data_IF_690026147397
#
_entry.id   IF_690026147397
#
_cell.length_a   1.000
_cell.length_b   1.000
_cell.length_c   1.000
_cell.angle_alpha   90.00
_cell.angle_beta   90.00
_cell.angle_gamma   90.00
#
_symmetry.space_group_name_H-M   'P 1'
#
loop_
_entity.id
_entity.type
_entity.pdbx_description
1 polymer ?
#
# COMPACT_ATOMS: atom_id res chain seq x y z
N UNK A 1 9.73 8.96 -18.10
CA UNK A 1 9.44 9.57 -17.03
C UNK A 1 8.47 9.98 -16.86
N UNK A 2 7.80 9.46 -15.09
CA UNK A 2 6.96 10.57 -14.63
C UNK A 2 7.18 11.41 -13.72
N UNK A 3 6.20 12.23 -13.30
CA UNK A 3 6.80 13.50 -12.48
C UNK A 3 5.40 14.60 -12.16
N UNK A 4 5.80 14.66 -10.68
CA UNK A 4 4.70 15.52 -9.73
C UNK A 4 5.30 16.35 -8.50
N UNK A 5 4.76 16.85 -7.96
CA UNK A 5 4.71 17.27 -6.92
C UNK A 5 3.95 17.09 -5.37
N UNK A 6 4.98 17.22 -4.31
CA UNK A 6 3.77 17.22 -2.99
C UNK A 6 3.10 18.57 -3.05
N UNK A 7 1.94 17.68 -2.27
CA UNK A 7 0.52 19.13 -2.02
C UNK A 7 1.12 19.95 -1.32
N UNK A 8 0.44 21.51 -1.24
CA UNK A 8 0.79 22.53 -0.35
C UNK A 8 -0.08 23.30 0.34
N UNK A 9 -1.38 22.64 0.05
CA UNK A 9 -2.74 23.23 0.38
C UNK A 9 -3.55 23.03 1.84
N UNK A 10 -3.01 21.60 1.97
CA UNK A 10 -3.49 21.01 3.37
C UNK A 10 -2.86 20.04 4.54
N UNK A 11 -1.53 21.22 4.03
CA UNK A 11 -0.43 20.09 5.07
C UNK A 11 -0.25 18.57 5.54
N UNK A 12 -1.21 18.13 4.52
CA UNK A 12 -1.04 16.68 4.50
C UNK A 12 0.21 15.57 3.84
N UNK A 13 0.92 16.98 2.80
CA UNK A 13 2.43 16.54 2.37
C UNK A 13 2.46 15.40 1.08
N UNK A 14 0.82 15.11 0.39
CA UNK A 14 1.09 14.28 -0.19
C UNK A 14 1.86 14.18 -1.73
N UNK A 15 1.90 12.85 -1.99
CA UNK A 15 3.15 13.15 -2.99
C UNK A 15 2.05 12.95 -4.38
N UNK A 16 1.35 13.59 -5.29
CA UNK A 16 0.73 14.21 -6.67
C UNK A 16 1.74 13.97 -7.66
N UNK A 17 0.59 12.91 -8.08
CA UNK A 17 1.12 13.23 -9.88
C UNK A 17 -0.03 14.00 -10.87
N UNK A 18 -0.02 14.12 -11.84
CA UNK A 18 -1.04 14.13 -12.79
C UNK A 18 -0.89 13.13 -14.00
N UNK A 19 -2.05 12.27 -14.17
CA UNK A 19 -1.98 11.34 -15.22
C UNK A 19 -3.58 11.78 -16.45
N UNK A 20 -3.06 11.41 -17.48
CA UNK A 20 -4.03 10.97 -18.73
C UNK A 20 -4.85 9.63 -18.46
N UNK A 21 -6.11 9.78 -18.33
CA UNK A 21 -6.86 8.84 -18.64
C UNK A 21 -7.18 8.27 -20.13
N UNK A 22 -6.97 7.20 -20.90
CA UNK A 22 -7.82 7.22 -21.78
C UNK A 22 -8.95 6.29 -22.08
N UNK A 23 -10.40 6.49 -22.38
CA UNK A 23 -11.72 6.13 -22.49
C UNK A 23 -11.80 5.18 -23.57
N UNK A 24 -13.03 5.36 -24.13
CA UNK A 24 -13.62 4.68 -25.22
C UNK A 24 -14.00 5.62 -26.50
N UNK A 25 -14.06 5.60 -27.32
CA UNK A 25 -14.26 6.71 -28.25
C UNK A 25 -13.74 8.04 -28.52
N UNK A 26 -11.89 8.36 -28.25
CA UNK A 26 -11.33 9.45 -28.34
C UNK A 26 -11.42 9.77 -26.81
N UNK A 27 -12.27 9.41 -25.89
CA UNK A 27 -12.56 10.16 -24.14
C UNK A 27 -11.15 9.91 -23.53
N UNK A 28 -11.19 11.06 -22.70
CA UNK A 28 -9.79 11.34 -22.36
C UNK A 28 -10.05 11.70 -21.42
N UNK A 29 -9.72 11.75 -19.99
CA UNK A 29 -9.70 12.88 -18.60
C UNK A 29 -8.36 12.77 -17.95
N UNK A 30 -8.47 13.85 -16.99
CA UNK A 30 -6.94 14.21 -16.76
C UNK A 30 -7.09 14.01 -14.97
N UNK A 31 -6.50 13.50 -14.16
CA UNK A 31 -6.67 13.69 -12.73
C UNK A 31 -5.30 13.70 -12.13
N UNK A 32 -5.69 14.38 -11.06
CA UNK A 32 -4.78 13.95 -9.81
C UNK A 32 -4.66 12.90 -8.90
N UNK A 33 -3.65 12.16 -8.54
CA UNK A 33 -3.50 11.42 -8.16
C UNK A 33 -2.57 11.16 -7.18
N UNK A 34 -2.34 10.43 -5.77
CA UNK A 34 -1.70 10.32 -4.72
C UNK A 34 -1.17 8.96 -4.79
N UNK A 35 0.53 9.14 -5.09
CA UNK A 35 1.05 8.21 -4.90
C UNK A 35 1.37 7.02 -3.60
N UNK A 36 0.71 6.19 -3.47
CA UNK A 36 0.26 5.50 -2.37
C UNK A 36 1.13 3.92 -2.18
N UNK A 37 2.08 3.85 -1.08
CA UNK A 37 3.14 2.84 -1.54
C UNK A 37 2.00 1.48 -0.58
N UNK A 38 0.98 1.89 0.74
CA UNK A 38 0.18 1.13 1.11
C UNK A 38 -1.07 0.83 -0.32
N UNK A 39 -0.92 0.93 -1.21
CA UNK A 39 -2.04 0.14 -1.81
C UNK A 39 -1.31 -0.71 -3.21
N UNK A 40 -1.73 -1.77 -2.82
CA UNK A 40 -1.50 -2.68 -4.30
C UNK A 40 -2.00 -2.58 -5.55
N UNK A 41 -2.87 -1.85 -5.74
CA UNK A 41 -2.98 -2.06 -7.06
C UNK A 41 -2.78 -1.42 -8.38
N UNK A 42 -3.23 -1.04 -9.22
CA UNK A 42 -2.73 0.17 -10.24
C UNK A 42 -3.22 1.58 -9.79
N UNK A 43 -4.53 1.82 -10.32
CA UNK A 43 -5.13 2.97 -9.65
C UNK A 43 -6.71 2.94 -9.01
N UNK A 44 -6.63 3.90 -8.57
CA UNK A 44 -8.19 4.08 -7.54
C UNK A 44 -8.75 5.56 -8.52
N UNK A 45 -10.26 5.60 -9.13
CA UNK A 45 -10.93 5.96 -9.63
C UNK A 45 -12.21 6.71 -9.53
N UNK A 46 -13.35 7.84 -9.37
CA UNK A 46 -14.30 8.26 -9.19
C UNK A 46 -14.70 7.54 -10.12
N UNK A 47 -15.81 6.92 -9.95
CA UNK A 47 -17.17 6.09 -10.31
C UNK A 47 -17.66 6.87 -11.70
N UNK A 48 -17.92 8.64 -11.23
CA UNK A 48 -18.05 9.46 -11.99
C UNK A 48 -17.19 9.82 -13.52
N UNK A 49 -15.98 9.57 -13.35
CA UNK A 49 -15.24 9.78 -13.68
C UNK A 49 -14.86 8.29 -14.90
N UNK A 50 -14.74 6.97 -13.89
CA UNK A 50 -15.08 5.78 -15.37
C UNK A 50 -16.12 5.80 -15.91
N UNK A 51 -17.78 6.23 -15.67
CA UNK A 51 -18.63 6.72 -16.55
C UNK A 51 -18.33 7.41 -17.22
N UNK A 52 -17.88 8.59 -17.41
CA UNK A 52 -17.14 9.87 -18.37
C UNK A 52 -16.37 8.93 -19.40
N UNK A 53 -15.55 8.05 -18.99
CA UNK A 53 -14.66 7.64 -20.22
C UNK A 53 -15.38 6.07 -20.89
N UNK A 54 -16.21 6.04 -20.22
CA UNK A 54 -17.02 4.38 -20.61
C UNK A 54 -16.09 3.59 -20.57
N UNK A 55 -15.38 3.04 -19.61
CA UNK A 55 -14.65 1.58 -19.22
C UNK A 55 -15.25 0.83 -18.86
N UNK A 56 -14.54 0.18 -19.46
CA UNK A 56 -15.15 -1.89 -19.16
C UNK A 56 -14.61 -2.61 -18.40
N UNK A 57 -15.96 -2.48 -17.19
CA UNK A 57 -16.03 -3.65 -16.04
C UNK A 57 -15.55 -4.88 -16.41
N UNK A 58 -14.39 -5.06 -15.78
CA UNK A 58 -13.39 -6.35 -15.75
C UNK A 58 -13.83 -7.37 -14.37
N UNK A 59 -13.87 -7.23 -13.65
CA UNK A 59 -13.95 -7.59 -12.20
C UNK A 59 -14.83 -7.07 -11.11
N UNK A 60 -15.46 -7.72 -10.17
CA UNK A 60 -15.80 -7.12 -8.66
C UNK A 60 -14.36 -8.26 -7.87
N UNK A 61 -13.75 -7.61 -6.95
CA UNK A 61 -12.89 -8.16 -6.03
C UNK A 61 -12.81 -7.66 -4.21
N UNK A 62 -12.50 -8.39 -3.86
CA UNK A 62 -12.34 -8.14 -2.40
C UNK A 62 -11.31 -7.73 -2.09
N UNK A 63 -11.27 -6.41 -1.01
CA UNK A 63 -10.07 -5.26 -0.33
C UNK A 63 -10.31 -5.43 1.26
N UNK A 64 -8.94 -5.59 1.68
CA UNK A 64 -8.83 -5.62 3.31
C UNK A 64 -8.16 -4.01 3.01
N UNK A 65 -9.12 -3.17 3.44
CA UNK A 65 -8.89 -2.13 3.78
C UNK A 65 -8.00 -1.37 4.74
N UNK A 66 -7.68 -0.10 5.07
CA UNK A 66 -6.48 0.37 6.36
C UNK A 66 -7.41 0.09 7.78
N UNK A 67 -8.38 0.05 8.06
CA UNK A 67 -9.19 -0.04 9.06
C UNK A 67 -9.41 -2.07 9.16
N UNK A 68 -8.90 -2.60 8.59
CA UNK A 68 -9.39 -4.07 8.49
C UNK A 68 -10.72 -4.61 8.15
N UNK A 69 -11.95 -3.60 7.56
CA UNK A 69 -12.33 -3.86 7.11
C UNK A 69 -12.25 -4.42 5.69
N UNK A 70 -13.25 -5.63 5.03
CA UNK A 70 -13.54 -6.30 3.63
C UNK A 70 -14.24 -5.32 3.16
N UNK A 71 -14.15 -4.88 2.08
CA UNK A 71 -14.78 -4.48 1.00
C UNK A 71 -14.42 -4.62 -0.45
N UNK A 72 -16.07 -5.32 -1.19
CA UNK A 72 -15.83 -5.40 -2.63
C UNK A 72 -15.73 -3.91 -3.22
N UNK A 73 -14.82 -4.33 -4.39
CA UNK A 73 -14.92 -2.53 -5.27
C UNK A 73 -14.96 -3.78 -6.58
N UNK A 74 -15.87 -2.75 -7.61
CA UNK A 74 -15.49 -2.77 -9.26
C UNK A 74 -14.32 -2.48 -9.63
N UNK A 75 -13.58 -3.33 -10.61
CA UNK A 75 -12.52 -3.00 -11.25
C UNK A 75 -12.64 -3.15 -13.00
N UNK A 76 -12.34 -1.65 -13.67
CA UNK A 76 -12.19 -1.47 -15.28
C UNK A 76 -11.09 -1.66 -15.92
N UNK A 77 -11.08 -1.87 -16.87
CA UNK A 77 -9.87 -1.80 -17.72
C UNK A 77 -9.79 -0.17 -18.59
N UNK A 78 -8.31 -0.01 -17.67
CA UNK A 78 -8.05 1.75 -18.48
C UNK A 78 -6.90 1.61 -19.12
N UNK A 79 -6.88 2.86 -19.74
CA UNK A 79 -5.32 2.81 -20.33
C UNK A 79 -5.15 4.53 -19.70
N UNK A 80 -3.49 4.60 -19.51
CA UNK A 80 -3.19 5.62 -18.82
C UNK A 80 -1.83 6.12 -19.63
N UNK A 81 -1.41 7.46 -20.19
CA UNK A 81 -0.13 8.10 -20.28
C UNK A 81 1.17 7.56 -19.25
N UNK A 82 1.84 6.93 -19.32
CA UNK A 82 2.60 6.61 -18.32
C UNK A 82 4.55 7.15 -18.69
N UNK A 83 4.07 8.32 -18.39
CA UNK A 83 5.97 9.13 -18.97
C UNK A 83 5.77 9.36 -20.35
N UNK A 84 4.47 9.67 -21.12
CA UNK A 84 5.07 9.64 -22.53
C UNK A 84 4.60 8.18 -23.10
N UNK A 85 4.37 7.05 -22.81
CA UNK A 85 3.90 5.70 -23.04
C UNK A 85 2.57 4.94 -22.90
N UNK A 86 1.39 4.86 -23.61
CA UNK A 86 0.63 3.81 -23.53
C UNK A 86 0.58 2.87 -22.02
N UNK A 87 -0.12 2.60 -21.05
CA UNK A 87 -0.02 1.79 -20.76
C UNK A 87 -1.70 1.28 -19.88
N UNK A 88 -1.71 -0.30 -19.99
CA UNK A 88 -2.97 -0.82 -19.63
C UNK A 88 -3.13 -0.85 -18.40
N UNK A 89 -4.18 -0.40 -17.34
CA UNK A 89 -4.12 -0.81 -16.05
C UNK A 89 -5.39 -1.24 -15.63
N UNK A 90 -5.87 -1.87 -14.40
CA UNK A 90 -6.89 -2.13 -13.47
C UNK A 90 -7.39 -0.71 -13.14
N UNK A 91 -8.47 -0.26 -12.99
CA UNK A 91 -8.78 0.79 -12.37
C UNK A 91 -9.59 0.25 -11.28
N UNK A 92 -9.39 0.43 -10.38
CA UNK A 92 -10.24 0.60 -9.16
C UNK A 92 -11.61 1.18 -8.40
N UNK A 93 -12.68 1.17 -9.02
CA UNK A 93 -13.98 1.77 -8.61
C UNK A 93 -13.49 2.43 -7.18
N UNK A 94 -13.04 3.59 -7.00
CA UNK A 94 -13.67 3.88 -5.16
C UNK A 94 -14.17 5.67 -4.97
N UNK A 95 -14.87 5.97 -4.08
CA UNK A 95 -15.30 7.50 -4.05
C UNK A 95 -14.52 8.21 -3.08
N UNK A 96 -13.30 7.65 -3.20
CA UNK A 96 -12.05 8.34 -2.38
C UNK A 96 -11.28 9.41 -3.20
N UNK A 97 -10.04 10.22 -2.51
CA UNK A 97 -9.11 10.67 -3.59
C UNK A 97 -8.47 9.22 -4.66
N UNK A 98 -8.04 9.97 -5.71
CA UNK A 98 -7.40 9.07 -7.40
C UNK A 98 -5.72 8.79 -6.53
N UNK A 99 -5.76 7.22 -6.47
CA UNK A 99 -4.61 6.47 -6.00
C UNK A 99 -3.52 5.82 -7.12
N UNK A 100 -2.33 6.10 -6.71
CA UNK A 100 -1.38 5.29 -7.85
C UNK A 100 -0.98 4.12 -6.78
N UNK A 101 -1.33 3.32 -6.90
CA UNK A 101 -0.48 1.78 -6.08
C UNK A 101 0.99 1.08 -6.73
N UNK A 102 1.42 0.35 -5.37
CA UNK A 102 2.64 -0.34 -6.15
C UNK A 102 2.73 -1.16 -7.12
N UNK A 103 1.66 -1.84 -8.13
CA UNK A 103 1.39 -2.33 -9.33
C UNK A 103 1.81 -1.08 -10.36
N UNK A 104 1.55 0.27 -10.30
CA UNK A 104 1.79 1.34 -11.23
C UNK A 104 3.53 1.38 -11.03
N UNK A 105 3.84 1.20 -9.78
CA UNK A 105 5.28 1.78 -9.46
C UNK A 105 6.34 0.83 -9.55
N UNK A 106 5.47 -0.71 -10.12
CA UNK A 106 6.73 -2.06 -9.94
C UNK A 106 7.70 -1.55 -11.15
N UNK A 107 8.77 -1.98 -11.13
CA UNK A 107 10.11 -1.50 -11.89
C UNK A 107 10.23 -0.43 -11.99
N UNK A 108 9.71 0.42 -11.09
CA UNK A 108 10.08 2.29 -11.14
C UNK A 108 10.99 2.65 -9.81
N UNK A 109 11.67 3.16 -10.15
CA UNK A 109 12.19 4.29 -8.80
C UNK A 109 11.33 5.30 -8.34
N UNK A 110 10.95 5.49 -7.22
CA UNK A 110 10.15 6.47 -6.62
C UNK A 110 10.99 7.46 -5.94
N UNK A 111 10.65 8.95 -6.06
CA UNK A 111 11.88 9.66 -5.14
C UNK A 111 10.36 10.99 -5.08
N UNK A 112 10.83 11.04 -3.84
CA UNK A 112 9.85 12.27 -3.28
C UNK A 112 10.76 13.23 -2.20
N UNK A 113 10.62 14.27 -2.59
CA UNK A 113 10.89 15.31 -1.47
C UNK A 113 9.59 15.83 -0.77
N UNK A 114 9.65 15.61 0.80
CA UNK A 114 8.92 15.51 1.32
C UNK A 114 8.61 17.27 2.00
N UNK A 115 8.22 18.48 1.18
CA UNK A 115 8.18 19.53 1.30
C UNK A 115 7.36 20.12 0.69
N UNK A 116 6.53 20.96 1.34
CA UNK A 116 5.36 21.83 0.00
C UNK A 116 6.12 22.17 -1.52
N UNK A 117 4.91 21.33 -2.61
CA UNK A 117 5.78 21.90 -3.89
C UNK A 117 7.07 20.78 -3.82
N UNK A 118 7.34 19.83 -3.12
CA UNK A 118 8.90 19.35 -3.29
C UNK A 118 8.37 18.56 -4.80
N UNK A 119 9.55 17.87 -5.44
CA UNK A 119 9.45 17.16 -6.77
C UNK A 119 9.03 15.80 -6.11
N UNK A 120 8.21 15.38 -6.74
CA UNK A 120 7.87 13.92 -7.26
C UNK A 120 8.59 13.16 -8.22
N UNK A 121 8.98 12.06 -8.45
CA UNK A 121 9.94 11.73 -9.83
C UNK A 121 9.49 10.23 -9.94
N UNK A 122 9.10 9.23 -10.79
CA UNK A 122 9.07 7.62 -11.28
C UNK A 122 9.58 7.71 -12.11
N UNK A 123 10.74 7.07 -12.12
CA UNK A 123 11.56 6.45 -12.90
C UNK A 123 11.65 5.23 -13.45
N UNK A 124 11.72 4.46 -14.67
CA UNK A 124 11.86 2.97 -15.12
C UNK A 124 12.85 3.07 -14.17
N UNK A 125 13.13 1.54 -13.55
CA UNK A 125 14.88 1.32 -13.01
C UNK A 125 15.27 0.53 -14.37
N UNK A 126 16.56 1.13 -14.42
CA UNK A 126 17.58 0.87 -15.55
C UNK A 126 17.86 -1.03 -14.29
N UNK A 127 17.30 -2.14 -15.39
CA UNK A 127 17.66 -2.89 -14.83
C UNK A 127 19.35 -3.98 -15.07
N UNK A 128 19.96 -3.00 -15.60
CA UNK A 128 21.36 -3.66 -16.07
C UNK A 128 22.05 -3.03 -14.99
N UNK A 129 21.84 -1.89 -14.62
CA UNK A 129 22.33 -1.37 -13.18
C UNK A 129 21.82 -2.26 -12.03
N UNK A 130 20.69 -2.44 -11.82
CA UNK A 130 20.05 -3.28 -11.06
C UNK A 130 20.31 -4.31 -10.74
N UNK A 131 20.66 -5.22 -11.71
CA UNK A 131 21.26 -6.41 -11.81
C UNK A 131 22.85 -6.60 -11.40
N UNK A 132 23.28 -5.55 -11.85
CA UNK A 132 25.07 -5.08 -11.41
C UNK A 132 25.02 -4.90 -10.02
N UNK A 133 23.99 -4.21 -9.27
CA UNK A 133 23.95 -3.88 -7.87
C UNK A 133 23.53 -4.98 -7.14
N UNK A 134 22.78 -5.95 -7.49
CA UNK A 134 22.73 -7.29 -6.93
C UNK A 134 23.44 -8.43 -6.84
N UNK A 135 24.36 -8.19 -8.08
CA UNK A 135 25.44 -9.15 -8.61
C UNK A 135 27.18 -8.83 -7.31
N UNK A 136 26.73 -7.82 -7.17
CA UNK A 136 27.74 -7.05 -6.65
C UNK A 136 27.35 -6.98 -4.65
N UNK A 137 26.26 -7.56 -4.37
CA UNK A 137 25.97 -7.65 -2.98
C UNK A 137 26.58 -8.94 -2.22
N UNK A 138 27.95 -8.14 -1.23
CA UNK A 138 28.39 -9.13 -0.61
C UNK A 138 27.66 -9.69 -0.05
N UNK A 139 27.86 -11.55 0.51
CA UNK A 139 26.71 -12.57 1.01
C UNK A 139 26.81 -12.75 2.02
N UNK A 140 26.28 -11.47 3.10
CA UNK A 140 26.11 -11.28 4.29
C UNK A 140 24.63 -12.09 4.85
N UNK A 141 24.98 -12.93 5.57
CA UNK A 141 24.12 -13.86 6.62
C UNK A 141 23.63 -15.03 5.82
N UNK A 142 23.95 -16.09 5.83
CA UNK A 142 24.17 -17.42 6.36
C UNK A 142 24.32 -17.08 7.75
N UNK A 143 22.88 -17.27 8.78
CA UNK A 143 22.74 -16.98 10.19
C UNK A 143 23.18 -18.61 10.55
N UNK A 144 24.41 -19.09 11.03
CA UNK A 144 24.36 -20.01 11.75
C UNK A 144 24.12 -20.33 12.81
N UNK A 145 23.22 -21.18 13.15
CA UNK A 145 22.51 -21.77 14.15
C UNK A 145 23.32 -22.53 15.03
N UNK A 146 24.35 -21.64 15.77
CA UNK A 146 25.35 -22.30 16.51
C UNK A 146 24.46 -22.34 18.22
N UNK A 147 23.70 -23.48 18.45
CA UNK A 147 23.75 -23.64 19.68
C UNK A 147 24.89 -23.75 20.79
N UNK A 148 24.89 -22.68 21.50
CA UNK A 148 25.68 -22.91 22.87
C UNK A 148 25.31 -22.57 24.24
N UNK A 149 24.73 -23.90 24.68
CA UNK A 149 24.37 -24.28 26.10
C UNK A 149 25.24 -23.56 27.27
N UNK A 150 24.44 -22.61 28.27
CA UNK A 150 24.97 -22.49 29.32
C UNK A 150 23.70 -22.30 30.76
N UNK A 151 23.49 -23.13 31.22
CA UNK A 151 23.51 -23.35 32.65
C UNK A 151 22.81 -22.67 33.26
N UNK A 152 21.56 -22.93 34.19
CA UNK A 152 21.25 -22.90 34.92
C UNK A 152 21.34 -21.62 36.62
N UNK A 153 20.20 -20.59 36.49
CA UNK A 153 19.96 -20.06 38.15
C UNK A 153 18.61 -20.95 38.71
N UNK A 154 18.39 -21.47 39.15
CA UNK A 154 17.25 -22.50 39.83
C UNK A 154 17.64 -21.40 41.69
N UNK A 155 16.34 -21.02 42.03
CA UNK A 155 16.27 -20.23 43.57
C UNK A 155 14.67 -21.28 43.50
N UNK A 156 15.18 -21.97 44.41
CA UNK A 156 13.60 -22.41 45.29
C UNK A 156 13.37 -22.44 46.52
N UNK A 157 12.13 -21.58 46.78
CA UNK A 157 11.40 -21.76 47.99
C UNK A 157 12.21 -20.85 49.18
N UNK A 158 11.18 -20.72 50.51
CA UNK A 158 10.09 -21.74 50.73
C UNK A 158 8.72 -21.35 50.60
N UNK A 159 7.94 -22.77 50.33
CA UNK A 159 6.37 -22.76 50.88
C UNK A 159 6.38 -23.11 52.45
N UNK A 160 4.97 -22.11 52.83
CA UNK A 160 4.15 -22.90 54.15
C UNK A 160 2.66 -22.49 53.43
N UNK A 161 2.17 -23.55 53.92
CA UNK A 161 1.22 -24.15 53.71
C UNK A 161 -0.14 -23.17 53.79
N UNK A 162 -1.86 -23.58 53.93
CA UNK A 162 -3.03 -24.21 53.36
C UNK A 162 -4.07 -23.21 54.90
N UNK A 163 -4.91 -22.90 54.02
CA UNK A 163 -6.52 -22.99 54.44
C UNK A 163 -6.66 -23.22 55.84
N UNK A 164 -8.07 -23.34 56.32
CA UNK A 164 -9.67 -22.86 54.92
C UNK A 164 -10.70 -21.87 55.94
N UNK A 165 -11.54 -21.66 55.24
CA UNK A 165 -13.10 -21.62 55.17
C UNK A 165 -13.91 -20.33 55.93
N UNK A 166 -14.90 -19.32 55.73
CA UNK A 166 -16.47 -19.93 55.07
C UNK A 166 -17.52 -18.97 54.46
N UNK A 167 -17.98 -19.31 53.72
CA UNK A 167 -19.66 -19.27 53.08
C UNK A 167 -20.32 -17.97 53.73
N UNK A 168 -20.88 -17.75 53.02
CA UNK A 168 -22.23 -17.71 52.70
C UNK A 168 -22.72 -16.20 51.65
N UNK A 169 -23.28 -17.23 50.66
CA UNK A 169 -24.43 -16.21 49.68
C UNK A 169 -26.11 -17.05 50.46
N UNK A 170 -27.45 -16.56 50.37
CA UNK A 170 -27.99 -15.80 49.33
C UNK A 170 -29.11 -14.79 49.34
N UNK A 171 -29.83 -14.08 48.90
CA UNK A 171 -31.04 -13.93 48.50
C UNK A 171 -31.61 -12.86 47.09
N UNK A 172 -32.08 -13.20 46.84
CA UNK A 172 -32.62 -12.91 45.38
C UNK A 172 -34.15 -12.02 45.77
N UNK A 173 -34.22 -11.26 44.67
CA UNK A 173 -35.81 -10.76 44.62
C UNK A 173 -35.89 -9.37 44.57
N UNK A 174 -36.34 -8.91 42.96
CA UNK A 174 -37.64 -8.29 41.91
C UNK A 174 -36.92 -7.66 41.22
#
# INVERSE_FOLDING_TARGET
MVTGRVNAYDQNLQAQITLQVFGKGKRSAQLDAVVDTGFTEYLTMPVELIGELMLTLVSIREFTLANGAIHSFETFAGEVDWGGNARQVEILASDGDPLVGMAMLRDHDLHVRTIPKGPVTIIPVDRLTQLANQLNRPANHASTRSATTTSAFRLEGPSLRKRPRTSSTPQRAR
#
